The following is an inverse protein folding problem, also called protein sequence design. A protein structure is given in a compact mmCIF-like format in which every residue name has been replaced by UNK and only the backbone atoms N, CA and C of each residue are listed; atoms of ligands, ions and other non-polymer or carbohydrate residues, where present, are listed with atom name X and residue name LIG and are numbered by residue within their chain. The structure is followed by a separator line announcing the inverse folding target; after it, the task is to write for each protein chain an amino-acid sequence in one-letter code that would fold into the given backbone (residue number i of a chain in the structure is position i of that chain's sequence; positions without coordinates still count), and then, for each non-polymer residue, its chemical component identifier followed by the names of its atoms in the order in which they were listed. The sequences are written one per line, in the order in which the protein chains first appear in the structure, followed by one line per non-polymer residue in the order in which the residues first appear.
data_IF_389597350975
#
_entry.id   IF_389597350975
#
_cell.length_a   1.000
_cell.length_b   1.000
_cell.length_c   1.000
_cell.angle_alpha   90.00
_cell.angle_beta   90.00
_cell.angle_gamma   90.00
#
_symmetry.space_group_name_H-M   'P 1'
#
loop_
_entity.id
_entity.type
_entity.pdbx_description
1 polymer ?
#
# COMPACT_ATOMS: atom_id res chain seq x y z
N UNK A 1 -21.69 -7.16 12.94
CA UNK A 1 -20.16 -7.36 11.71
C UNK A 1 -19.91 -6.22 11.56
N UNK A 2 -18.49 -6.76 11.22
CA UNK A 2 -17.33 -5.12 10.88
C UNK A 2 -17.36 -5.06 9.49
N UNK A 3 -16.90 -3.71 9.30
CA UNK A 3 -16.95 -3.40 7.38
C UNK A 3 -15.40 -3.72 7.02
N UNK A 4 -15.39 -3.79 6.32
CA UNK A 4 -14.21 -3.52 5.20
C UNK A 4 -13.87 -2.98 4.40
N UNK A 5 -12.28 -2.36 4.62
CA UNK A 5 -12.25 -1.38 3.60
C UNK A 5 -10.96 -1.51 3.25
N UNK A 6 -10.99 -0.59 1.44
CA UNK A 6 -9.75 -1.00 0.69
C UNK A 6 -9.71 0.36 0.67
N UNK A 7 -7.86 1.04 1.19
CA UNK A 7 -7.41 2.14 0.94
C UNK A 7 -6.79 2.02 -0.14
N UNK A 8 -6.64 3.22 -1.20
CA UNK A 8 -5.73 2.97 -2.29
C UNK A 8 -4.73 4.38 -2.18
N UNK A 9 -3.74 3.82 -2.79
CA UNK A 9 -2.83 5.11 -2.96
C UNK A 9 -2.24 5.13 -4.27
N UNK A 10 -1.58 6.29 -4.27
CA UNK A 10 -0.74 6.38 -5.86
C UNK A 10 0.82 6.49 -5.77
N UNK A 11 0.85 7.70 -5.14
CA UNK A 11 2.73 7.95 -4.98
C UNK A 11 2.58 8.42 -3.35
N UNK A 12 3.48 8.01 -3.00
CA UNK A 12 4.45 8.39 -1.51
C UNK A 12 5.49 9.14 -1.57
N UNK A 13 5.49 10.13 -1.36
CA UNK A 13 6.77 11.24 -1.56
C UNK A 13 7.32 11.80 -0.73
N UNK A 14 8.46 12.56 -0.86
CA UNK A 14 9.32 12.81 0.36
C UNK A 14 9.14 13.85 0.83
N UNK A 15 8.12 14.78 0.33
CA UNK A 15 7.41 15.96 0.30
C UNK A 15 6.22 16.20 0.04
N UNK A 16 5.29 17.02 0.85
CA UNK A 16 4.14 17.54 0.68
C UNK A 16 3.51 17.97 -1.26
N UNK A 17 2.63 17.48 -1.18
CA UNK A 17 2.22 17.54 -2.97
C UNK A 17 1.03 17.04 -3.17
N UNK A 18 0.58 17.30 -4.62
CA UNK A 18 -0.53 15.99 -4.65
C UNK A 18 -1.07 14.74 -4.23
N UNK A 19 -0.23 14.16 -3.88
CA UNK A 19 -0.01 12.60 -3.32
C UNK A 19 0.61 12.90 -2.13
N UNK A 20 0.93 11.65 -0.88
CA UNK A 20 1.00 11.81 0.13
C UNK A 20 2.29 11.72 0.53
N UNK A 21 2.63 12.72 1.64
CA UNK A 21 3.89 12.61 2.29
C UNK A 21 4.12 11.58 2.99
N UNK A 22 5.15 10.95 2.73
CA UNK A 22 5.68 9.70 3.21
C UNK A 22 5.49 9.96 5.15
N UNK A 23 6.03 10.90 6.12
CA UNK A 23 5.51 11.01 6.92
C UNK A 23 4.11 10.88 7.54
N UNK A 24 3.46 11.35 6.74
CA UNK A 24 1.57 11.36 6.98
C UNK A 24 1.11 10.08 6.49
N UNK A 25 1.90 8.65 5.51
CA UNK A 25 1.89 7.76 5.78
C UNK A 25 1.98 6.54 6.59
N UNK A 26 3.47 7.01 7.09
CA UNK A 26 3.73 6.60 8.38
C UNK A 26 2.55 6.57 9.55
N UNK A 27 2.20 7.78 9.82
CA UNK A 27 1.07 7.91 10.88
C UNK A 27 0.16 7.42 10.26
N UNK A 28 -0.72 7.56 9.00
CA UNK A 28 -1.34 6.36 8.79
C UNK A 28 -1.42 5.05 8.88
N UNK A 29 -0.38 4.04 8.78
CA UNK A 29 0.13 2.97 9.36
C UNK A 29 0.10 2.41 9.97
N UNK A 30 0.37 3.60 11.12
CA UNK A 30 0.21 3.18 12.69
C UNK A 30 -1.00 3.29 13.38
N UNK A 31 -1.58 4.28 12.89
CA UNK A 31 -2.85 4.10 13.05
C UNK A 31 -4.10 3.03 12.80
N UNK A 32 -3.41 2.63 11.44
CA UNK A 32 -4.59 1.03 10.54
C UNK A 32 -3.57 0.11 12.05
N UNK A 33 -2.74 0.11 12.16
CA UNK A 33 -2.23 -1.12 12.87
C UNK A 33 -3.00 -0.97 14.01
N UNK A 34 -3.43 0.65 14.94
CA UNK A 34 -3.67 0.26 16.20
C UNK A 34 -5.06 -0.13 16.26
N UNK A 35 -5.65 0.36 15.39
CA UNK A 35 -7.57 0.37 15.34
C UNK A 35 -8.04 -0.67 14.41
N UNK A 36 -7.06 -1.05 13.06
CA UNK A 36 -7.96 -1.71 12.21
C UNK A 36 -7.30 -3.18 12.62
N UNK A 37 -7.85 -4.59 11.93
CA UNK A 37 -7.18 -5.83 11.36
C UNK A 37 -6.91 -5.45 10.06
N UNK A 38 -5.76 -5.00 9.66
CA UNK A 38 -4.64 -5.22 8.67
C UNK A 38 -4.59 -6.35 7.58
N UNK A 39 -5.29 -6.51 6.97
CA UNK A 39 -5.03 -7.82 6.19
C UNK A 39 -4.56 -7.56 4.55
N UNK A 40 -4.02 -8.73 3.84
CA UNK A 40 -3.80 -8.84 2.47
C UNK A 40 -5.21 -9.11 1.94
N UNK A 41 -5.06 -9.02 0.32
CA UNK A 41 -6.01 -9.13 -0.48
C UNK A 41 -6.38 -10.41 -0.57
N UNK A 42 -5.53 -11.36 -0.32
CA UNK A 42 -5.89 -12.74 0.05
C UNK A 42 -6.22 -13.26 1.08
N UNK A 43 -6.22 -12.50 2.39
CA UNK A 43 -6.84 -12.92 3.21
C UNK A 43 -8.87 -12.77 3.04
N UNK A 44 -8.72 -11.36 2.24
CA UNK A 44 -10.07 -11.41 2.03
C UNK A 44 -10.86 -12.09 1.15
N UNK A 45 -10.04 -12.33 0.06
CA UNK A 45 -11.00 -12.78 -0.79
C UNK A 45 -11.32 -14.23 -0.27
N UNK A 46 -10.55 -15.21 0.97
CA UNK A 46 -11.03 -16.10 1.81
C UNK A 46 -12.21 -15.78 2.69
N UNK A 47 -12.31 -14.18 3.14
CA UNK A 47 -13.77 -14.36 4.06
C UNK A 47 -15.23 -14.37 2.50
N UNK A 48 -14.57 -13.99 1.50
CA UNK A 48 -15.84 -13.88 0.77
C UNK A 48 -16.12 -15.66 0.30
N UNK A 49 -15.07 -15.98 -0.02
CA UNK A 49 -14.96 -17.60 -0.63
C UNK A 49 -15.79 -18.22 0.30
N UNK A 50 -15.59 -18.33 2.28
CA UNK A 50 -15.80 -18.84 2.81
C UNK A 50 -17.33 -18.44 3.74
N UNK A 51 -17.90 -17.27 2.91
CA UNK A 51 -18.59 -16.99 3.22
C UNK A 51 -18.76 -16.15 4.85
N UNK A 52 -17.28 -15.93 5.12
CA UNK A 52 -17.30 -14.86 6.33
C UNK A 52 -16.86 -13.75 6.58
N UNK A 53 -17.64 -13.13 7.75
CA UNK A 53 -17.18 -11.77 7.91
C UNK A 53 -15.92 -11.62 9.48
N UNK A 54 -15.22 -10.54 8.95
CA UNK A 54 -14.32 -10.06 9.99
C UNK A 54 -15.13 -9.95 11.12
N UNK A 55 -14.39 -9.69 12.59
CA UNK A 55 -15.41 -9.47 13.61
C UNK A 55 -14.48 -7.95 13.77
N UNK A 56 -13.61 -7.23 13.58
CA UNK A 56 -13.10 -6.10 13.92
C UNK A 56 -13.05 -5.48 12.75
N UNK A 57 -13.29 -4.46 12.72
CA UNK A 57 -12.91 -3.52 11.18
C UNK A 57 -11.40 -3.72 10.70
N UNK A 58 -11.92 -3.94 9.38
CA UNK A 58 -10.69 -4.42 8.52
C UNK A 58 -10.19 -3.87 7.26
N UNK A 59 -9.11 -3.72 7.07
CA UNK A 59 -8.49 -2.90 6.04
C UNK A 59 -7.25 -3.85 5.03
N UNK A 60 -7.34 -3.72 4.23
CA UNK A 60 -5.92 -3.73 3.37
C UNK A 60 -5.64 -2.81 2.37
N UNK A 61 -4.14 -2.31 1.89
CA UNK A 61 -3.64 -1.39 1.95
C UNK A 61 -3.47 -1.77 -0.04
N UNK A 62 -3.78 -0.98 -0.82
CA UNK A 62 -3.29 -1.19 -2.18
C UNK A 62 -2.56 0.25 -2.73
N UNK A 63 -1.84 -0.29 -3.76
CA UNK A 63 -1.36 0.87 -4.25
C UNK A 63 -1.26 0.78 -5.62
N UNK A 64 -1.56 1.88 -6.53
CA UNK A 64 -2.19 1.54 -7.75
C UNK A 64 -0.53 2.27 -8.80
N UNK A 65 -0.46 2.07 -10.52
CA UNK A 65 0.38 2.17 -11.19
C UNK A 65 1.49 1.89 -11.26
N UNK A 66 2.00 1.22 -9.88
CA UNK A 66 3.32 0.68 -9.55
C UNK A 66 4.83 1.67 -9.75
N UNK A 67 4.35 2.77 -8.64
CA UNK A 67 5.43 3.92 -8.75
C UNK A 67 6.77 3.38 -7.89
N UNK A 68 8.21 3.76 -8.30
CA UNK A 68 9.48 3.50 -7.88
C UNK A 68 9.08 3.80 -6.35
N UNK A 69 8.26 5.14 -5.79
CA UNK A 69 8.21 5.69 -4.70
C UNK A 69 7.82 4.95 -4.00
N UNK A 70 6.87 3.97 -4.55
CA UNK A 70 6.25 3.00 -3.45
C UNK A 70 7.12 2.29 -2.55
N UNK A 71 8.61 1.30 -3.60
CA UNK A 71 9.45 0.92 -3.26
C UNK A 71 10.49 1.43 -2.45
N UNK A 72 10.75 2.62 -3.02
CA UNK A 72 11.77 3.81 -2.11
C UNK A 72 10.82 4.27 0.06
N UNK A 73 9.80 4.80 -0.30
CA UNK A 73 9.14 5.32 0.64
C UNK A 73 8.08 4.44 1.55
N UNK A 74 7.22 3.53 0.36
CA UNK A 74 6.07 3.32 1.49
C UNK A 74 6.78 1.97 2.03
N UNK A 75 7.58 1.11 0.99
CA UNK A 75 7.46 -0.69 1.18
C UNK A 75 8.61 -0.22 3.33
N UNK A 76 9.61 0.71 3.33
CA UNK A 76 10.23 0.72 4.46
C UNK A 76 9.43 0.80 5.45
N UNK A 77 8.27 1.77 5.02
CA UNK A 77 7.28 2.02 6.26
C UNK A 77 6.35 0.89 6.38
N UNK A 78 5.85 0.59 5.64
CA UNK A 78 5.08 -0.78 6.06
C UNK A 78 5.81 -1.96 6.43
N UNK A 79 7.27 -2.13 6.18
CA UNK A 79 7.94 -3.16 6.82
C UNK A 79 7.77 -2.96 8.43
N UNK A 80 8.55 -1.17 8.74
CA UNK A 80 8.38 -1.03 10.16
C UNK A 80 7.68 -1.12 11.16
N UNK A 81 5.96 -1.13 10.30
CA UNK A 81 4.97 -1.69 11.09
C UNK A 81 4.18 -3.18 10.90
N UNK A 82 5.11 -3.49 9.88
CA UNK A 82 4.55 -5.27 9.97
C UNK A 82 3.38 -5.62 9.04
N UNK A 83 3.19 -4.39 8.53
CA UNK A 83 2.11 -4.60 7.21
C UNK A 83 2.18 -4.93 5.96
N UNK A 84 1.30 -5.92 5.70
CA UNK A 84 1.28 -6.07 4.48
C UNK A 84 0.29 -5.39 3.32
N UNK A 85 0.54 -4.89 1.93
CA UNK A 85 0.25 -4.31 0.95
C UNK A 85 0.36 -5.23 -0.34
N UNK A 86 -0.35 -4.81 -1.55
CA UNK A 86 -0.54 -4.92 -2.63
C UNK A 86 0.04 -3.66 -3.81
N UNK A 87 0.83 -4.32 -4.82
CA UNK A 87 0.36 -2.90 -6.36
C UNK A 87 0.01 -3.55 -7.19
N UNK A 88 -0.86 -2.71 -8.23
CA UNK A 88 -1.06 -3.00 -9.18
C UNK A 88 -0.55 -2.28 -10.20
N UNK A 89 0.64 -2.77 -10.76
CA UNK A 89 1.61 -2.56 -11.73
C UNK A 89 0.85 -2.52 -13.20
N UNK A 90 1.30 -1.16 -13.71
CA UNK A 90 0.72 -1.13 -15.29
C UNK A 90 2.14 -1.61 -15.85
N UNK A 91 1.64 -2.89 -16.19
CA UNK A 91 2.72 -3.83 -16.89
C UNK A 91 3.81 -3.27 -17.77
N UNK A 92 2.72 -2.79 -18.93
CA UNK A 92 3.42 -1.80 -19.86
C UNK A 92 4.39 -0.73 -19.90
N UNK A 93 4.48 -0.57 -18.73
CA UNK A 93 5.05 0.47 -18.16
C UNK A 93 6.36 0.56 -17.39
N UNK A 94 6.26 -1.18 -17.18
CA UNK A 94 7.48 -1.28 -16.16
C UNK A 94 8.71 -1.53 -17.60
N UNK A 95 9.81 -0.81 -17.25
CA UNK A 95 10.66 -0.88 -18.17
C UNK A 95 11.61 -2.62 -17.66
N UNK A 96 11.65 -2.64 -19.31
CA UNK A 96 12.27 -3.79 -19.67
C UNK A 96 13.39 -3.87 -20.52
N UNK A 97 14.41 -3.36 -18.98
CA UNK A 97 15.91 -2.41 -19.92
C UNK A 97 16.70 -3.02 -18.49
N UNK A 98 17.96 -3.13 -18.86
CA UNK A 98 18.95 -3.28 -18.17
C UNK A 98 20.31 -2.43 -17.17
N UNK A 99 19.23 -1.39 -17.09
CA UNK A 99 19.57 -0.27 -16.44
C UNK A 99 19.03 0.30 -15.27
N UNK A 100 19.27 0.33 -14.26
CA UNK A 100 18.52 1.12 -13.17
C UNK A 100 18.83 3.02 -13.38
N UNK A 101 16.92 2.85 -13.26
CA UNK A 101 17.07 4.87 -13.14
C UNK A 101 18.23 5.34 -11.97
N UNK A 102 19.13 6.18 -12.52
CA UNK A 102 20.33 6.86 -11.39
C UNK A 102 19.60 7.28 -10.06
N UNK A 103 17.89 8.15 -10.59
CA UNK A 103 17.04 8.86 -9.07
C UNK A 103 15.84 8.68 -9.26
N UNK A 104 15.23 8.48 -8.07
CA UNK A 104 14.01 8.39 -8.34
C UNK A 104 13.00 9.84 -8.97
N UNK A 105 13.70 10.87 -9.57
CA UNK A 105 13.20 11.83 -9.84
C UNK A 105 12.96 11.82 -11.70
N UNK A 106 13.74 10.77 -11.73
CA UNK A 106 14.08 10.49 -13.77
C UNK A 106 13.16 9.79 -13.99
N UNK A 107 12.16 10.66 -14.19
CA UNK A 107 10.11 10.23 -14.79
C UNK A 107 10.70 10.13 -16.41
#
# INVERSE_FOLDING_TARGET
MAEVFVIYYHKILPRFGFDVFYKTFDLEMKILKSFYNVVSLDEIEQYIKEDKRPNKPTVAITFDDGYVDNFVYAYPILKKHGLKAIIFTIASRILQKDFVRPTLFDY
#
